data_IF_878492623397
#
_entry.id   IF_878492623397
#
_cell.length_a   1.000
_cell.length_b   1.000
_cell.length_c   1.000
_cell.angle_alpha   90.00
_cell.angle_beta   90.00
_cell.angle_gamma   90.00
#
_symmetry.space_group_name_H-M   'P 1'
#
loop_
_entity.id
_entity.type
_entity.pdbx_description
1 polymer ?
#
# COMPACT_ATOMS: atom_id res chain seq x y z
N UNK A 1 -0.04 43.68 33.92
CA UNK A 1 0.32 42.21 33.84
C UNK A 1 -0.73 41.25 34.43
N UNK A 2 -1.11 40.76 33.32
CA UNK A 2 -2.73 39.38 33.82
C UNK A 2 -1.53 38.22 33.88
N UNK A 3 -1.70 38.14 34.78
CA UNK A 3 -1.19 36.57 35.03
C UNK A 3 -2.09 35.41 34.81
N UNK A 4 -1.97 34.70 33.62
CA UNK A 4 -2.89 33.66 33.03
C UNK A 4 -2.57 32.72 33.86
N UNK A 5 -3.86 32.51 34.56
CA UNK A 5 -3.87 31.13 35.65
C UNK A 5 -3.70 30.11 34.26
N UNK A 6 -2.77 29.08 34.82
CA UNK A 6 -2.58 27.87 33.64
C UNK A 6 -3.99 27.10 34.06
N UNK A 7 -4.10 26.45 32.98
CA UNK A 7 -5.24 25.38 33.04
C UNK A 7 -5.15 24.00 33.51
N UNK A 8 -5.50 23.08 34.87
CA UNK A 8 -5.15 21.83 35.43
C UNK A 8 -5.92 21.38 34.27
N UNK A 9 -5.61 20.47 33.51
CA UNK A 9 -6.15 18.95 33.07
C UNK A 9 -5.65 17.64 33.78
N UNK A 10 -6.68 17.19 34.19
CA UNK A 10 -6.77 15.64 34.74
C UNK A 10 -7.64 14.81 34.66
N UNK A 11 -7.48 13.42 34.85
CA UNK A 11 -8.47 12.33 34.39
C UNK A 11 -7.90 11.15 34.92
N UNK A 12 -8.96 10.55 34.76
CA UNK A 12 -8.36 8.68 35.09
C UNK A 12 -8.48 8.24 33.26
N UNK A 13 -7.95 7.06 33.56
CA UNK A 13 -8.01 6.27 32.28
C UNK A 13 -7.60 4.74 32.69
N UNK A 14 -8.97 3.95 32.08
CA UNK A 14 -9.78 2.49 32.59
C UNK A 14 -9.79 1.90 31.22
N UNK A 15 -9.62 0.49 31.42
CA UNK A 15 -10.23 -0.27 30.15
C UNK A 15 -11.90 -0.32 30.13
N UNK A 16 -12.34 -0.61 28.95
CA UNK A 16 -14.13 -0.03 28.42
C UNK A 16 -14.04 -1.84 28.86
N UNK A 17 -15.30 -1.65 29.66
CA UNK A 17 -16.31 -2.96 30.04
C UNK A 17 -15.81 -3.53 31.22
N UNK A 18 -14.36 -3.19 31.82
CA UNK A 18 -13.67 -3.80 33.47
C UNK A 18 -13.83 -2.77 34.32
N UNK A 19 -13.82 -1.54 33.66
CA UNK A 19 -13.06 -0.46 35.02
C UNK A 19 -11.67 -0.49 35.05
N UNK A 20 -10.76 -1.60 34.86
CA UNK A 20 -9.66 -1.66 35.14
C UNK A 20 -8.74 -0.43 35.52
N UNK A 21 -7.97 0.43 35.76
CA UNK A 21 -6.93 1.65 35.73
C UNK A 21 -5.87 1.20 35.17
N UNK A 22 -5.81 1.99 34.53
CA UNK A 22 -4.16 1.58 33.42
C UNK A 22 -3.27 2.50 33.66
N UNK A 23 -2.17 2.39 34.50
CA UNK A 23 -1.41 2.85 34.27
C UNK A 23 -0.03 3.03 33.25
N UNK A 24 0.81 3.96 33.12
CA UNK A 24 2.21 3.70 32.42
C UNK A 24 1.60 4.59 30.72
N UNK A 25 0.42 5.42 30.85
CA UNK A 25 -0.22 5.68 29.61
C UNK A 25 0.73 7.02 29.66
N UNK A 26 1.05 7.55 28.79
CA UNK A 26 1.95 8.90 27.88
C UNK A 26 0.83 9.72 27.53
N UNK A 27 1.26 10.55 27.98
CA UNK A 27 0.59 11.55 27.59
C UNK A 27 0.62 12.72 26.50
N UNK A 28 0.78 13.30 25.55
CA UNK A 28 1.35 13.80 24.96
C UNK A 28 0.61 14.85 24.28
N UNK A 29 1.44 16.05 23.76
CA UNK A 29 0.48 17.34 22.80
C UNK A 29 1.66 17.51 21.64
N UNK A 30 0.76 17.89 20.84
CA UNK A 30 1.57 18.18 19.40
C UNK A 30 3.04 19.23 19.22
N UNK A 31 2.70 20.01 20.05
CA UNK A 31 3.48 21.22 20.43
C UNK A 31 4.22 21.61 21.38
N UNK A 32 4.05 20.64 22.59
CA UNK A 32 4.57 20.54 23.45
C UNK A 32 5.37 19.35 24.14
N UNK A 33 5.19 18.10 23.52
CA UNK A 33 5.63 17.21 23.98
C UNK A 33 4.60 16.12 25.00
N UNK A 34 5.75 15.71 25.75
CA UNK A 34 5.21 14.70 26.42
C UNK A 34 4.64 15.81 27.95
N UNK A 35 3.30 15.44 28.36
CA UNK A 35 2.75 16.43 29.63
C UNK A 35 2.90 15.68 30.42
N UNK A 36 2.41 14.39 30.52
CA UNK A 36 1.82 13.88 31.71
C UNK A 36 2.25 12.27 31.70
N UNK A 37 2.51 11.09 32.50
CA UNK A 37 2.37 9.81 32.63
C UNK A 37 1.33 9.28 34.01
N UNK A 38 0.37 8.55 33.06
CA UNK A 38 -0.60 7.89 34.55
C UNK A 38 -0.04 7.17 35.22
N UNK A 39 -0.03 7.41 36.70
CA UNK A 39 0.28 6.39 37.93
C UNK A 39 -0.73 4.95 37.91
N UNK A 40 -0.41 4.35 38.98
CA UNK A 40 -1.04 3.17 39.30
C UNK A 40 -2.47 2.83 39.14
N UNK A 41 -2.56 4.31 39.82
CA UNK A 41 -4.24 4.01 39.98
C UNK A 41 -5.07 4.87 38.86
N UNK A 42 -4.50 4.67 37.57
CA UNK A 42 -4.79 5.54 36.17
C UNK A 42 -4.66 7.09 36.55
N UNK A 43 -4.53 7.73 36.80
CA UNK A 43 -4.70 8.84 37.42
C UNK A 43 -3.55 10.00 36.62
N UNK A 44 -4.19 10.51 36.21
CA UNK A 44 -2.84 11.76 35.56
C UNK A 44 -3.25 13.45 35.65
N UNK A 45 -2.31 14.23 35.47
CA UNK A 45 -2.64 15.88 35.89
C UNK A 45 -1.81 16.74 34.90
N UNK A 46 -1.85 17.49 34.52
CA UNK A 46 -0.88 18.69 34.14
C UNK A 46 -1.34 19.90 34.13
N UNK A 47 -0.67 21.16 33.80
CA UNK A 47 -0.94 22.14 33.71
C UNK A 47 -0.56 22.69 32.18
N UNK A 48 -1.23 23.29 31.23
CA UNK A 48 -1.21 23.97 30.20
C UNK A 48 -2.05 25.66 29.82
N UNK A 49 -0.72 26.70 29.35
CA UNK A 49 -1.11 27.71 29.50
C UNK A 49 -1.81 28.27 27.70
N UNK A 50 -2.34 27.14 27.26
CA UNK A 50 -2.74 26.72 25.54
C UNK A 50 -3.94 26.98 25.76
N UNK A 51 -4.48 28.08 24.31
CA UNK A 51 -6.21 27.87 24.66
C UNK A 51 -6.53 26.76 24.29
N UNK A 52 -5.55 25.77 23.53
CA UNK A 52 -6.14 24.69 22.73
C UNK A 52 -5.11 23.51 22.93
N UNK A 53 -5.52 22.26 22.92
CA UNK A 53 -4.85 21.19 22.90
C UNK A 53 -5.24 20.07 22.40
N UNK A 54 -3.83 19.43 21.40
CA UNK A 54 -4.39 18.27 20.91
C UNK A 54 -3.39 17.12 21.54
N UNK A 55 -4.63 16.14 22.58
CA UNK A 55 -3.90 15.04 23.62
C UNK A 55 -3.74 13.76 23.15
N UNK A 56 -2.67 13.00 22.97
CA UNK A 56 -2.64 12.11 22.38
C UNK A 56 -2.31 10.88 23.46
N UNK A 57 -2.90 10.06 23.62
CA UNK A 57 -2.64 9.03 24.59
C UNK A 57 -1.89 7.71 24.19
N UNK A 58 -0.80 7.59 24.23
CA UNK A 58 0.22 6.55 24.39
C UNK A 58 0.33 5.07 25.30
N UNK A 59 -0.07 4.00 25.06
CA UNK A 59 0.67 2.83 25.79
C UNK A 59 1.20 1.53 24.88
N UNK A 60 1.91 1.33 25.45
CA UNK A 60 2.79 0.22 24.52
C UNK A 60 2.41 -1.17 24.17
N UNK A 61 1.65 -1.39 23.08
CA UNK A 61 1.01 -2.38 22.62
C UNK A 61 -0.26 -2.23 22.45
N UNK A 62 -1.21 -1.27 22.63
CA UNK A 62 -2.20 -0.49 22.58
C UNK A 62 -2.51 0.75 21.46
N UNK A 63 -4.04 0.71 20.53
CA UNK A 63 -4.14 1.88 19.60
C UNK A 63 -3.88 3.62 20.62
N UNK A 64 -3.51 4.10 19.98
CA UNK A 64 -3.51 5.80 21.02
C UNK A 64 -5.09 5.88 20.61
N UNK A 65 -5.03 6.95 21.41
CA UNK A 65 -6.47 7.68 21.41
C UNK A 65 -6.29 9.44 21.37
N UNK A 66 -6.79 10.16 20.45
CA UNK A 66 -6.77 11.48 20.33
C UNK A 66 -7.82 12.07 20.72
N UNK A 67 -7.72 13.32 21.37
CA UNK A 67 -8.82 14.47 22.17
C UNK A 67 -8.22 15.60 21.72
N UNK A 68 -8.68 16.50 21.30
CA UNK A 68 -8.74 17.71 20.98
C UNK A 68 -9.81 18.71 22.13
N UNK A 69 -9.18 19.42 22.62
CA UNK A 69 -9.98 19.86 23.80
C UNK A 69 -9.46 21.57 23.66
N UNK A 70 -10.43 22.65 23.95
CA UNK A 70 -10.06 23.79 23.92
C UNK A 70 -10.39 23.98 25.65
N UNK A 71 -9.34 25.30 25.76
CA UNK A 71 -8.93 25.37 27.36
C UNK A 71 -9.58 26.91 27.61
N UNK A 72 -10.59 27.45 28.58
CA UNK A 72 -11.43 28.30 28.87
C UNK A 72 -11.50 28.28 30.29
N UNK A 73 -9.79 29.10 31.16
CA UNK A 73 -10.05 29.12 32.14
C UNK A 73 -10.77 28.47 33.30
N UNK A 74 -10.42 27.37 33.45
CA UNK A 74 -11.18 26.71 34.39
C UNK A 74 -10.34 24.88 34.12
N UNK A 75 -10.18 24.56 35.37
CA UNK A 75 -10.00 22.92 35.56
C UNK A 75 -10.89 21.78 34.50
N UNK A 76 -10.03 21.10 33.39
CA UNK A 76 -10.63 20.03 33.12
C UNK A 76 -10.45 18.25 33.33
N UNK A 77 -11.58 18.00 34.06
CA UNK A 77 -11.87 16.28 33.67
C UNK A 77 -11.55 16.14 32.92
N UNK A 78 -11.10 14.79 32.49
CA UNK A 78 -10.84 14.28 31.03
C UNK A 78 -10.61 12.35 31.34
N UNK A 79 -11.39 11.55 31.45
CA UNK A 79 -11.29 10.19 31.55
C UNK A 79 -11.49 9.93 29.95
N UNK A 80 -10.35 8.84 30.13
CA UNK A 80 -10.26 8.05 29.31
C UNK A 80 -10.00 6.70 29.23
N UNK A 81 -11.30 6.04 27.98
CA UNK A 81 -11.24 4.61 28.07
C UNK A 81 -10.42 3.85 26.90
N UNK A 82 -9.37 3.02 26.91
CA UNK A 82 -9.15 2.16 26.23
C UNK A 82 -9.81 0.91 25.64
N UNK A 83 -9.94 0.93 24.40
CA UNK A 83 -11.01 -0.50 23.82
C UNK A 83 -9.96 -2.00 24.64
N UNK A 84 -10.84 -2.35 25.04
CA UNK A 84 -10.34 -3.84 25.32
C UNK A 84 -9.71 -4.22 24.22
N UNK A 85 -8.47 -4.58 24.89
CA UNK A 85 -7.24 -5.38 23.53
C UNK A 85 -7.92 -7.09 23.07
N UNK A 86 -9.11 -6.95 22.36
CA UNK A 86 -9.14 -8.08 21.70
C UNK A 86 -7.94 -8.32 20.82
N UNK A 87 -7.51 -9.70 20.75
CA UNK A 87 -6.49 -9.95 20.09
C UNK A 87 -6.38 -10.40 18.97
N UNK A 88 -7.02 -9.35 18.03
CA UNK A 88 -7.16 -9.15 16.51
C UNK A 88 -5.38 -8.84 16.03
N UNK A 89 -5.04 -9.34 15.44
CA UNK A 89 -3.59 -8.57 14.83
C UNK A 89 -4.52 -8.05 13.99
N UNK A 90 -5.20 -6.56 13.66
CA UNK A 90 -5.44 -5.91 12.98
C UNK A 90 -3.94 -4.93 12.87
N UNK A 91 -3.74 -4.89 11.35
CA UNK A 91 -2.23 -4.04 11.26
C UNK A 91 -2.41 -2.88 11.73
N UNK A 92 -2.15 -2.37 12.86
CA UNK A 92 -2.53 -1.26 13.48
C UNK A 92 -1.28 -0.56 12.24
N UNK A 93 -1.91 0.35 11.29
CA UNK A 93 -1.69 1.92 10.35
C UNK A 93 -1.53 2.98 11.50
N UNK A 94 -0.05 2.92 11.66
CA UNK A 94 0.26 3.93 12.34
C UNK A 94 0.42 5.40 11.65
N UNK A 95 -0.96 5.60 11.28
CA UNK A 95 -0.68 7.15 10.60
C UNK A 95 0.10 8.35 11.07
N UNK A 96 1.00 8.27 11.74
CA UNK A 96 2.10 9.50 11.47
C UNK A 96 2.18 10.43 10.76
N UNK A 97 1.10 11.34 10.59
CA UNK A 97 1.45 12.77 9.21
C UNK A 97 2.89 13.14 9.43
N UNK A 98 3.94 12.25 9.44
CA UNK A 98 4.97 12.64 9.68
C UNK A 98 5.28 12.23 7.87
N UNK A 99 5.00 12.93 6.60
CA UNK A 99 6.17 13.02 5.48
C UNK A 99 7.18 12.97 5.41
N UNK A 100 7.77 11.42 5.95
CA UNK A 100 9.03 11.25 5.52
C UNK A 100 8.92 10.72 4.01
N UNK A 101 9.16 12.02 2.70
CA UNK A 101 9.07 11.68 1.57
C UNK A 101 9.79 11.12 0.96
N UNK A 102 10.94 9.79 1.85
CA UNK A 102 11.58 8.78 1.42
C UNK A 102 11.57 7.66 2.69
N UNK A 103 10.78 7.65 3.40
CA UNK A 103 11.13 6.49 4.37
C UNK A 103 10.41 5.11 3.88
N UNK A 104 11.66 4.09 3.83
CA UNK A 104 11.54 2.72 3.31
C UNK A 104 11.02 1.91 4.43
N UNK A 105 9.78 1.47 4.48
CA UNK A 105 9.47 0.16 5.37
C UNK A 105 10.13 -0.84 5.19
N UNK A 106 10.02 -1.73 6.70
CA UNK A 106 10.24 -2.95 6.41
C UNK A 106 8.92 -3.72 6.86
N UNK A 107 9.08 -5.09 6.17
CA UNK A 107 7.59 -6.10 6.61
C UNK A 107 8.24 -6.39 8.02
N UNK A 108 7.20 -6.66 8.29
CA UNK A 108 7.25 -7.29 9.96
C UNK A 108 8.12 -8.84 9.59
N UNK A 109 8.23 -9.68 11.19
CA UNK A 109 8.98 -10.23 10.74
C UNK A 109 8.30 -11.57 10.31
N UNK A 110 7.18 -11.47 10.56
CA UNK A 110 6.19 -12.53 10.35
C UNK A 110 5.16 -11.68 9.64
N UNK A 111 4.34 -12.35 8.73
CA UNK A 111 3.12 -11.42 7.89
C UNK A 111 2.52 -12.73 7.45
N UNK A 112 1.46 -13.20 7.99
CA UNK A 112 0.59 -14.28 7.80
C UNK A 112 1.06 -15.67 7.65
N UNK A 113 1.54 -16.18 6.72
CA UNK A 113 2.43 -17.14 7.03
C UNK A 113 3.32 -17.65 6.34
N UNK A 114 4.46 -15.97 6.10
CA UNK A 114 5.62 -16.25 5.51
C UNK A 114 6.40 -15.32 6.72
N UNK A 115 7.51 -15.59 6.44
CA UNK A 115 8.75 -15.45 7.75
C UNK A 115 9.75 -14.36 6.75
N UNK A 116 9.36 -13.09 7.44
CA UNK A 116 10.65 -12.26 7.22
C UNK A 116 11.82 -11.88 8.23
N UNK A 117 11.66 -12.48 9.32
CA UNK A 117 12.45 -12.27 10.80
C UNK A 117 13.58 -12.45 9.67
N UNK A 118 14.68 -11.36 10.21
CA UNK A 118 16.58 -11.23 9.67
C UNK A 118 16.88 -10.84 8.69
N UNK A 119 15.75 -10.67 7.13
CA UNK A 119 15.67 -10.99 5.98
C UNK A 119 15.65 -8.98 5.69
N UNK A 120 16.23 -8.86 4.38
CA UNK A 120 16.14 -7.70 3.56
C UNK A 120 14.76 -7.39 2.74
N UNK A 121 13.57 -6.63 3.44
CA UNK A 121 12.91 -6.45 2.61
C UNK A 121 12.77 -4.51 2.94
N UNK A 122 11.68 -4.37 1.67
CA UNK A 122 11.72 -3.13 1.71
C UNK A 122 10.05 -2.54 0.96
N UNK A 123 9.34 -1.77 1.35
CA UNK A 123 7.96 -1.13 1.31
C UNK A 123 8.25 -0.51 0.35
N UNK A 124 7.27 0.55 -0.29
CA UNK A 124 7.18 1.62 -0.44
C UNK A 124 5.38 1.66 -1.02
N UNK A 125 5.52 2.73 0.30
CA UNK A 125 3.88 3.01 0.53
C UNK A 125 3.79 4.36 -0.78
N UNK A 126 2.76 3.89 -1.88
CA UNK A 126 2.64 4.53 -3.06
C UNK A 126 1.74 5.73 -2.72
N UNK A 127 1.27 5.96 -1.51
CA UNK A 127 0.50 7.34 -1.32
C UNK A 127 1.44 8.28 -1.01
N UNK A 128 2.27 8.20 -0.27
CA UNK A 128 3.81 8.29 -0.03
C UNK A 128 4.92 8.73 -1.41
N UNK A 129 4.96 8.11 -2.20
CA UNK A 129 5.20 8.42 -3.33
C UNK A 129 5.12 9.41 -4.38
N UNK A 130 6.20 10.18 -4.49
CA UNK A 130 6.36 11.60 -5.46
C UNK A 130 6.40 10.81 -6.76
N UNK A 131 5.86 10.20 -7.13
CA UNK A 131 6.21 9.26 -8.89
C UNK A 131 4.84 9.98 -9.43
N UNK A 132 5.22 10.08 -10.59
CA UNK A 132 4.20 10.39 -11.62
C UNK A 132 3.09 9.40 -11.69
N UNK A 133 2.03 8.27 -10.84
CA UNK A 133 1.25 7.20 -10.42
C UNK A 133 0.62 7.34 -12.16
N UNK A 134 0.09 8.26 -12.72
CA UNK A 134 -0.92 8.69 -14.07
C UNK A 134 -0.15 7.54 -15.14
N UNK A 135 1.50 7.67 -15.59
CA UNK A 135 2.26 7.17 -16.09
C UNK A 135 2.86 6.05 -15.68
N UNK A 136 2.03 5.54 -14.34
CA UNK A 136 2.86 4.23 -13.94
C UNK A 136 4.58 4.14 -14.35
N UNK A 137 5.12 5.20 -14.27
CA UNK A 137 6.44 5.17 -14.43
C UNK A 137 7.22 4.51 -13.09
N UNK A 138 8.16 3.28 -13.85
CA UNK A 138 8.82 2.29 -12.61
C UNK A 138 9.89 3.12 -12.32
N UNK A 139 10.73 3.81 -13.14
CA UNK A 139 12.12 4.77 -12.09
C UNK A 139 11.19 5.58 -11.71
N UNK A 140 10.39 6.28 -11.91
CA UNK A 140 9.95 6.68 -10.24
C UNK A 140 9.31 6.46 -9.17
N UNK A 141 8.65 5.29 -9.25
CA UNK A 141 8.30 4.44 -8.34
C UNK A 141 9.48 3.77 -7.21
N UNK A 142 10.17 2.53 -7.95
CA UNK A 142 10.92 2.20 -7.16
C UNK A 142 12.35 3.07 -6.98
N UNK A 143 12.40 4.58 -7.16
CA UNK A 143 14.15 5.03 -7.73
C UNK A 143 14.59 4.85 -5.65
N UNK A 144 13.33 4.70 -5.21
CA UNK A 144 13.66 4.71 -3.42
C UNK A 144 14.78 3.64 -3.04
N UNK A 145 14.72 2.21 -4.16
CA UNK A 145 14.83 1.09 -3.59
C UNK A 145 16.24 0.75 -4.25
N UNK A 146 17.37 1.24 -3.22
CA UNK A 146 19.04 0.89 -3.64
C UNK A 146 19.00 -0.33 -4.37
N UNK A 147 20.19 -0.40 -5.24
CA UNK A 147 20.13 -1.62 -5.83
C UNK A 147 19.62 -2.74 -6.87
N UNK A 148 18.35 -1.84 -7.17
CA UNK A 148 17.36 -2.23 -8.20
C UNK A 148 17.61 -1.40 -9.49
N UNK A 149 17.61 -2.61 -10.88
CA UNK A 149 18.25 -2.29 -12.47
C UNK A 149 16.91 -2.13 -12.47
N UNK A 150 16.50 -0.60 -13.32
CA UNK A 150 14.81 -0.35 -13.85
C UNK A 150 15.22 -0.02 -15.28
N UNK A 151 14.54 -0.50 -16.72
CA UNK A 151 14.23 -0.35 -17.78
C UNK A 151 13.03 0.70 -17.68
N UNK A 152 12.80 1.23 -18.70
CA UNK A 152 11.48 1.52 -19.50
C UNK A 152 11.18 0.98 -20.57
N UNK A 153 11.42 0.54 -21.20
CA UNK A 153 10.63 0.47 -22.66
C UNK A 153 9.41 0.56 -23.57
N UNK A 154 8.58 0.85 -22.34
CA UNK A 154 7.41 1.84 -23.05
C UNK A 154 7.55 2.97 -22.59
N UNK A 155 6.66 3.74 -23.14
CA UNK A 155 5.93 5.33 -22.58
C UNK A 155 4.80 4.98 -21.94
N UNK A 156 4.26 3.76 -21.77
CA UNK A 156 2.99 3.82 -21.33
C UNK A 156 3.30 2.79 -19.67
N UNK A 157 3.73 2.63 -19.00
CA UNK A 157 4.37 1.89 -18.33
C UNK A 157 3.23 0.50 -17.94
N UNK A 158 2.92 -0.31 -19.11
CA UNK A 158 2.42 -1.40 -19.41
C UNK A 158 2.91 -2.41 -18.97
N UNK A 159 4.48 -2.60 -19.16
CA UNK A 159 5.38 -3.75 -18.56
C UNK A 159 6.45 -2.94 -17.25
N UNK A 160 6.62 -4.63 -16.43
CA UNK A 160 7.70 -4.09 -15.58
C UNK A 160 8.83 -3.98 -16.06
N UNK A 161 10.31 -3.88 -15.83
CA UNK A 161 11.27 -4.51 -15.90
C UNK A 161 12.48 -4.01 -14.63
N UNK A 162 12.46 -5.15 -13.91
CA UNK A 162 13.08 -4.81 -12.99
C UNK A 162 14.16 -6.02 -12.65
N UNK A 163 15.41 -5.66 -12.72
CA UNK A 163 16.24 -6.44 -12.18
C UNK A 163 17.56 -6.13 -10.81
N UNK A 164 17.79 -7.07 -10.11
CA UNK A 164 18.03 -6.75 -8.93
C UNK A 164 19.52 -7.47 -8.85
N UNK A 165 20.21 -7.00 -8.30
CA UNK A 165 22.04 -7.30 -7.77
C UNK A 165 22.58 -7.46 -9.46
N UNK A 166 22.45 -6.95 -10.14
CA UNK A 166 23.13 -7.04 -11.61
C UNK A 166 22.32 -7.68 -12.73
N UNK A 167 21.65 -8.36 -11.94
CA UNK A 167 20.90 -9.47 -13.14
C UNK A 167 19.88 -8.02 -14.10
N UNK A 168 19.87 -9.29 -15.00
CA UNK A 168 18.98 -8.22 -16.50
C UNK A 168 17.44 -8.09 -15.66
N UNK A 169 17.24 -6.67 -15.79
CA UNK A 169 15.65 -6.61 -15.52
C UNK A 169 14.81 -7.03 -16.50
N UNK A 170 14.56 -7.37 -17.85
CA UNK A 170 13.84 -7.68 -19.23
C UNK A 170 12.97 -8.27 -18.61
N UNK A 171 11.60 -7.82 -18.71
CA UNK A 171 10.39 -8.19 -18.06
C UNK A 171 10.27 -8.61 -16.57
N UNK A 172 11.47 -8.45 -16.09
CA UNK A 172 11.16 -8.93 -14.21
C UNK A 172 11.69 -9.93 -14.28
N UNK A 173 12.33 -10.96 -15.03
CA UNK A 173 12.08 -12.45 -15.36
C UNK A 173 12.98 -12.62 -14.28
N UNK A 174 13.92 -12.60 -13.35
CA UNK A 174 14.80 -12.70 -12.10
C UNK A 174 13.65 -12.10 -10.86
N UNK A 175 12.63 -12.12 -10.72
CA UNK A 175 12.13 -11.98 -9.77
C UNK A 175 10.65 -12.64 -9.75
N UNK A 176 10.27 -13.28 -8.83
CA UNK A 176 8.71 -13.81 -8.74
C UNK A 176 8.02 -12.71 -8.51
N UNK A 177 7.23 -12.38 -9.22
CA UNK A 177 6.05 -11.06 -9.17
C UNK A 177 4.50 -12.11 -8.24
N UNK A 178 4.36 -10.93 -7.58
CA UNK A 178 2.74 -11.28 -7.18
C UNK A 178 2.00 -10.37 -6.33
N UNK A 179 0.54 -10.73 -6.78
CA UNK A 179 -0.43 -9.66 -6.68
C UNK A 179 -0.77 -10.30 -5.48
N UNK A 180 -1.51 -8.88 -4.16
CA UNK A 180 -2.24 -9.46 -2.68
C UNK A 180 -1.15 -11.42 -2.52
N UNK A 181 0.06 -11.41 -2.69
CA UNK A 181 0.42 -12.67 -1.67
C UNK A 181 0.71 -13.98 -2.76
N UNK A 182 -0.63 -13.83 -4.05
CA UNK A 182 -0.39 -15.11 -5.36
C UNK A 182 0.34 -14.73 -6.29
N UNK A 183 0.84 -15.91 -7.09
CA UNK A 183 1.66 -15.78 -8.29
C UNK A 183 0.74 -15.07 -9.21
N UNK A 184 1.60 -14.07 -10.07
CA UNK A 184 1.20 -13.92 -11.27
C UNK A 184 1.58 -13.70 -12.26
N UNK A 185 3.04 -14.49 -11.95
CA UNK A 185 3.77 -14.67 -13.72
C UNK A 185 3.55 -15.83 -14.68
N UNK A 186 4.20 -15.73 -15.75
CA UNK A 186 4.07 -16.74 -16.77
C UNK A 186 4.96 -17.77 -16.25
N UNK A 187 4.99 -18.11 -15.28
CA UNK A 187 5.69 -19.14 -15.12
C UNK A 187 5.36 -20.63 -15.01
N UNK A 188 3.88 -20.79 -14.70
CA UNK A 188 2.88 -22.18 -15.15
C UNK A 188 3.78 -22.52 -17.10
N UNK A 189 3.25 -21.48 -17.55
CA UNK A 189 3.44 -21.86 -18.82
C UNK A 189 4.98 -21.76 -18.73
N UNK A 190 5.74 -22.14 -18.54
CA UNK A 190 7.74 -21.63 -18.80
C UNK A 190 8.33 -20.71 -18.95
N UNK A 191 7.50 -19.41 -18.63
CA UNK A 191 7.80 -18.01 -19.33
C UNK A 191 7.98 -17.61 -17.44
N UNK A 192 9.67 -16.91 -17.34
CA UNK A 192 9.41 -16.44 -15.49
C UNK A 192 9.17 -15.34 -15.35
N UNK A 193 8.68 -14.68 -16.76
CA UNK A 193 8.49 -13.26 -17.08
C UNK A 193 7.01 -12.76 -16.74
N UNK A 194 7.13 -11.71 -16.24
CA UNK A 194 5.78 -10.64 -15.56
C UNK A 194 5.54 -9.62 -17.13
N UNK A 195 4.36 -10.20 -17.70
CA UNK A 195 3.50 -9.53 -18.45
C UNK A 195 2.54 -8.63 -18.09
N UNK A 196 1.69 -8.98 -16.77
CA UNK A 196 0.98 -7.77 -16.41
C UNK A 196 1.24 -6.91 -15.38
N UNK A 197 0.82 -5.40 -15.30
CA UNK A 197 1.65 -4.76 -14.26
C UNK A 197 0.07 -4.23 -13.46
N UNK A 198 -0.21 -3.99 -12.34
CA UNK A 198 -1.44 -3.22 -11.83
C UNK A 198 -1.12 -1.98 -11.86
N UNK A 199 -2.35 -0.97 -11.82
CA UNK A 199 -1.85 0.76 -12.09
C UNK A 199 -1.34 1.37 -10.66
N UNK A 200 0.29 1.45 -10.82
CA UNK A 200 0.03 2.41 -9.54
C UNK A 200 -1.08 2.99 -8.76
N UNK A 201 -1.88 3.52 -9.07
CA UNK A 201 -2.63 4.45 -8.50
C UNK A 201 -3.96 3.75 -8.13
N UNK A 202 -3.75 1.97 -8.28
CA UNK A 202 -4.92 0.80 -7.14
C UNK A 202 -3.81 0.41 -6.32
N UNK A 203 -2.63 0.65 -5.71
CA UNK A 203 -1.40 0.18 -4.98
C UNK A 203 -1.51 0.82 -3.91
N UNK A 204 -2.16 0.24 -2.66
CA UNK A 204 -1.36 0.43 -1.25
C UNK A 204 -0.11 0.54 -0.98
N UNK A 205 0.50 -0.40 -1.57
CA UNK A 205 2.49 -0.64 -1.10
C UNK A 205 2.87 -1.56 -2.28
N UNK A 206 3.76 -1.42 -2.40
CA UNK A 206 4.62 -2.21 -2.92
C UNK A 206 5.97 -3.19 -2.06
N UNK A 207 5.84 -4.57 -1.92
CA UNK A 207 6.76 -5.35 -0.73
C UNK A 207 7.78 -5.74 -1.88
N UNK A 208 9.37 -5.40 -1.73
CA UNK A 208 10.18 -6.14 -2.19
C UNK A 208 10.83 -6.94 -1.28
N UNK A 209 11.17 -8.20 -1.41
CA UNK A 209 12.42 -9.46 -1.01
C UNK A 209 12.95 -9.86 -1.38
N UNK A 210 14.16 -9.63 -0.70
CA UNK A 210 15.68 -10.08 -1.77
C UNK A 210 16.35 -11.11 -0.41
N UNK A 211 16.66 -11.96 -1.29
CA UNK A 211 18.06 -13.22 -1.20
C UNK A 211 16.78 -14.13 -0.36
N UNK A 212 17.23 -15.06 0.59
CA UNK A 212 16.70 -16.12 1.31
C UNK A 212 15.07 -16.02 1.11
N UNK A 213 14.58 -15.03 1.67
CA UNK A 213 13.53 -14.82 1.95
C UNK A 213 12.16 -15.22 0.76
N UNK A 214 13.20 -14.73 -0.28
CA UNK A 214 12.65 -14.84 -1.35
C UNK A 214 12.25 -16.73 -2.10
N UNK A 215 13.10 -16.99 -1.58
CA UNK A 215 13.14 -18.70 -1.92
C UNK A 215 11.91 -19.25 -1.28
N UNK A 216 10.86 -18.88 -0.03
CA UNK A 216 9.98 -19.20 0.11
C UNK A 216 9.06 -19.55 -0.72
N UNK A 217 8.97 -18.58 -1.92
CA UNK A 217 7.84 -18.09 -2.51
C UNK A 217 8.06 -18.94 -4.10
N UNK A 218 9.56 -19.06 -4.39
CA UNK A 218 9.78 -19.94 -5.99
C UNK A 218 11.59 -19.44 -6.21
N UNK A 219 12.10 -19.92 -7.24
CA UNK A 219 13.40 -20.33 -7.66
C UNK A 219 14.03 -18.91 -8.35
N UNK A 220 13.79 -17.74 -8.37
CA UNK A 220 13.75 -16.65 -8.70
C UNK A 220 14.92 -15.92 -7.88
N UNK A 221 16.59 -15.70 -8.71
CA UNK A 221 17.41 -15.01 -7.33
C UNK A 221 17.03 -14.02 -7.48
N UNK A 222 16.50 -12.89 -8.36
CA UNK A 222 16.69 -11.09 -7.77
C UNK A 222 15.43 -10.97 -6.76
N UNK A 223 14.74 -12.00 -6.44
CA UNK A 223 13.62 -11.77 -5.30
C UNK A 223 12.50 -12.21 -5.32
N UNK A 224 11.39 -11.12 -4.76
CA UNK A 224 10.19 -11.19 -4.58
C UNK A 224 9.69 -9.64 -5.17
N UNK A 225 9.01 -9.63 -5.71
CA UNK A 225 8.05 -8.07 -5.83
C UNK A 225 6.25 -8.44 -5.50
N UNK A 226 6.14 -7.76 -4.61
CA UNK A 226 4.22 -8.28 -4.31
C UNK A 226 4.05 -6.65 -4.56
N UNK A 227 3.13 -7.02 -4.71
CA UNK A 227 1.79 -5.85 -5.41
C UNK A 227 0.72 -5.76 -4.27
N UNK A 228 0.52 -4.56 -3.49
CA UNK A 228 -0.81 -5.19 -2.29
C UNK A 228 -1.69 -4.17 -3.16
N UNK A 229 -3.21 -4.43 -3.56
CA UNK A 229 -3.79 -3.28 -3.91
C UNK A 229 -4.78 -3.28 -2.70
N UNK A 230 -5.36 -1.97 -3.17
CA UNK A 230 -6.00 -0.99 -2.06
C UNK A 230 -6.90 -2.40 -1.53
N UNK A 231 -7.49 -1.99 -0.53
CA UNK A 231 -8.30 -2.43 0.48
C UNK A 231 -9.73 -1.74 0.33
N UNK A 232 -10.98 -2.85 0.24
CA UNK A 232 -12.53 -1.56 0.43
C UNK A 232 -12.59 -1.11 1.26
N UNK A 233 -12.65 0.28 1.62
CA UNK A 233 -13.14 1.69 2.67
C UNK A 233 -14.44 0.72 3.68
N UNK A 234 -14.05 0.68 4.64
CA UNK A 234 -14.72 0.03 6.12
C UNK A 234 -15.95 1.15 6.21
N UNK A 235 -15.68 2.36 6.33
CA UNK A 235 -16.04 3.23 7.06
C UNK A 235 -17.48 4.28 6.34
N UNK A 236 -17.09 3.61 4.71
CA UNK A 236 -18.28 4.05 4.19
C UNK A 236 -18.95 3.02 3.75
N UNK A 237 -20.50 3.46 2.88
CA UNK A 237 -21.18 2.54 2.12
C UNK A 237 -20.71 2.41 0.57
N UNK A 238 -20.01 3.63 0.15
CA UNK A 238 -19.09 3.93 -1.39
C UNK A 238 -18.50 4.93 -1.00
N UNK A 239 -17.47 4.97 -1.62
CA UNK A 239 -16.32 6.19 -2.05
C UNK A 239 -16.31 5.96 -4.03
N UNK A 240 -16.10 6.80 -4.64
CA UNK A 240 -15.97 6.94 -5.87
C UNK A 240 -14.32 7.71 -6.31
N UNK A 241 -13.29 7.86 -6.31
CA UNK A 241 -12.41 7.95 -7.15
C UNK A 241 -11.97 8.29 -8.16
N UNK A 242 -12.20 9.17 -9.36
CA UNK A 242 -12.04 9.03 -10.89
C UNK A 242 -10.82 10.07 -10.73
N UNK A 243 -9.82 10.06 -11.77
CA UNK A 243 -8.66 10.79 -12.17
C UNK A 243 -8.59 10.72 -13.61
N UNK A 244 -8.01 11.88 -14.11
CA UNK A 244 -8.24 11.80 -15.89
C UNK A 244 -6.75 12.23 -16.16
N UNK A 245 -5.78 12.42 -16.40
CA UNK A 245 -4.80 12.66 -17.16
C UNK A 245 -4.47 13.35 -18.51
N UNK A 246 -4.14 13.90 -18.49
CA UNK A 246 -3.63 14.31 -20.05
C UNK A 246 -1.89 15.06 -20.87
N UNK A 247 -1.19 14.11 -21.31
CA UNK A 247 -0.48 14.51 -21.30
C UNK A 247 0.59 14.76 -23.04
N UNK A 248 1.76 15.17 -23.06
CA UNK A 248 2.48 15.14 -24.37
C UNK A 248 2.53 13.82 -25.38
N UNK A 249 2.25 13.49 -26.27
CA UNK A 249 2.29 12.50 -27.53
C UNK A 249 1.12 12.12 -27.85
N UNK A 250 -0.15 12.27 -27.30
CA UNK A 250 -1.34 11.90 -27.40
C UNK A 250 -1.84 11.45 -25.65
N UNK A 251 -1.14 11.44 -24.82
CA UNK A 251 -1.31 10.85 -23.91
C UNK A 251 -2.63 11.44 -23.06
N UNK A 252 -3.58 10.06 -22.59
CA UNK A 252 -4.82 10.22 -22.04
C UNK A 252 -4.74 8.77 -21.27
N UNK A 253 -5.07 9.11 -19.68
CA UNK A 253 -5.20 7.95 -19.03
C UNK A 253 -7.04 8.20 -17.70
N UNK A 254 -7.36 7.48 -17.74
CA UNK A 254 -8.69 7.31 -16.77
C UNK A 254 -8.51 6.23 -15.82
N UNK A 255 -8.05 6.88 -14.03
CA UNK A 255 -8.51 5.73 -13.44
C UNK A 255 -9.57 6.26 -12.62
N UNK A 256 -10.46 5.09 -12.16
CA UNK A 256 -11.87 5.31 -11.73
C UNK A 256 -12.05 4.32 -11.06
N UNK A 257 -12.09 4.28 -9.74
CA UNK A 257 -12.07 3.58 -8.66
C UNK A 257 -13.58 3.41 -7.72
N UNK A 258 -14.53 2.47 -6.93
CA UNK A 258 -15.09 2.20 -6.57
C UNK A 258 -15.16 1.64 -5.33
N UNK A 259 -15.23 1.61 -4.51
CA UNK A 259 -14.71 1.09 -2.81
C UNK A 259 -16.59 1.48 -1.68
N UNK A 260 -16.20 0.28 -0.64
CA UNK A 260 -17.28 0.92 0.39
C UNK A 260 -17.37 -0.43 1.14
N UNK A 261 -18.49 -0.40 2.10
CA UNK A 261 -18.78 -1.71 2.98
C UNK A 261 -20.31 -1.54 3.20
N UNK A 262 -20.96 -2.41 2.79
CA UNK A 262 -22.41 -2.64 3.08
C UNK A 262 -22.56 -4.13 3.79
N UNK A 263 -22.74 -3.75 5.32
CA UNK A 263 -22.59 -4.39 6.74
C UNK A 263 -21.75 -5.69 6.85
N UNK A 264 -21.77 -7.49 5.89
CA UNK A 264 -21.02 -8.09 6.13
C UNK A 264 -20.25 -8.04 4.41
N UNK A 265 -20.73 -7.00 3.68
CA UNK A 265 -19.92 -7.00 2.37
C UNK A 265 -19.54 -6.15 2.10
N UNK A 266 -18.17 -6.20 1.78
CA UNK A 266 -17.06 -5.27 1.07
C UNK A 266 -16.54 -5.32 0.27
N UNK A 267 -15.90 -4.03 -0.56
CA UNK A 267 -15.84 -4.06 -2.15
C UNK A 267 -14.71 -3.25 -2.27
N UNK A 268 -13.98 -3.32 -3.44
CA UNK A 268 -13.01 -2.64 -4.35
C UNK A 268 -12.87 -3.18 -5.73
N UNK A 269 -13.43 -1.81 -6.33
CA UNK A 269 -13.13 -1.81 -7.75
C UNK A 269 -12.35 -0.94 -8.60
N UNK A 270 -11.81 -1.07 -9.70
CA UNK A 270 -11.38 -0.36 -10.65
C UNK A 270 -11.19 -0.33 -11.65
N UNK A 271 -11.22 0.42 -12.75
CA UNK A 271 -10.97 0.40 -14.25
C UNK A 271 -10.04 2.10 -14.51
N UNK A 272 -9.23 1.32 -15.11
CA UNK A 272 -7.92 1.97 -15.53
C UNK A 272 -7.80 2.02 -16.99
N UNK A 273 -7.97 3.00 -17.68
CA UNK A 273 -7.86 3.13 -19.44
C UNK A 273 -7.04 4.07 -19.47
N UNK A 274 -5.62 3.40 -20.22
CA UNK A 274 -4.43 4.07 -21.07
C UNK A 274 -4.20 4.31 -22.16
N UNK A 275 -4.25 5.30 -23.00
CA UNK A 275 -3.77 5.39 -24.71
C UNK A 275 -2.81 6.72 -24.75
N UNK A 276 -1.97 6.13 -25.63
CA UNK A 276 -1.03 7.34 -26.10
C UNK A 276 -0.34 6.85 -27.39
N UNK A 277 0.33 8.11 -28.35
CA UNK A 277 1.16 7.77 -29.27
C UNK A 277 2.37 7.26 -29.05
N UNK A 278 2.52 7.78 -27.65
CA UNK A 278 4.43 7.74 -27.56
C UNK A 278 5.01 8.65 -27.89
N UNK A 279 6.73 8.40 -27.73
CA UNK A 279 7.56 9.13 -27.85
C UNK A 279 8.05 9.46 -29.26
N UNK A 280 8.15 8.11 -29.62
CA UNK A 280 8.68 7.52 -30.88
C UNK A 280 7.67 7.30 -32.33
N UNK A 281 7.99 7.06 -33.67
CA UNK A 281 7.42 6.43 -34.70
C UNK A 281 7.26 5.17 -34.09
N UNK A 282 5.85 4.79 -34.58
CA UNK A 282 5.48 3.37 -33.97
C UNK A 282 5.62 2.38 -32.50
N UNK A 283 5.19 3.78 -31.42
CA UNK A 283 4.85 3.56 -30.06
C UNK A 283 4.02 3.56 -29.73
N UNK A 284 3.17 3.87 -30.43
CA UNK A 284 0.90 4.18 -30.17
C UNK A 284 1.04 2.57 -28.98
N UNK A 285 0.11 3.25 -28.44
CA UNK A 285 -0.65 2.21 -27.27
C UNK A 285 -2.27 2.48 -27.08
N UNK A 286 -3.10 1.25 -26.36
CA UNK A 286 -4.04 1.35 -26.06
C UNK A 286 -3.97 0.76 -25.12
N UNK A 287 -4.57 0.08 -23.82
CA UNK A 287 -4.67 -0.63 -23.09
C UNK A 287 -5.35 -0.08 -21.71
N UNK A 288 -6.31 -1.17 -21.29
CA UNK A 288 -7.40 -1.25 -19.88
C UNK A 288 -7.53 -2.25 -19.23
N UNK A 289 -7.23 -1.73 -18.06
CA UNK A 289 -6.68 -2.88 -16.45
C UNK A 289 -8.27 -2.66 -16.03
N UNK A 290 -8.57 -3.81 -15.21
CA UNK A 290 -9.73 -3.46 -14.31
C UNK A 290 -9.61 -4.73 -13.51
N UNK A 291 -10.26 -4.21 -12.13
CA UNK A 291 -10.41 -4.97 -10.87
C UNK A 291 -11.88 -5.08 -10.54
N UNK A 292 -12.04 -6.30 -9.87
CA UNK A 292 -13.36 -6.69 -8.17
C UNK A 292 -12.69 -7.21 -7.75
N UNK A 293 -12.76 -6.56 -6.73
CA UNK A 293 -12.37 -7.51 -4.76
C UNK A 293 -13.65 -7.14 -4.39
N UNK A 294 -13.97 -8.52 -3.58
CA UNK A 294 -15.24 -8.38 -2.80
C UNK A 294 -14.90 -9.48 -1.76
N UNK A 295 -15.24 -9.14 -0.72
CA UNK A 295 -14.95 -9.78 0.27
C UNK A 295 -17.10 -9.91 1.51
N UNK A 296 -16.61 -10.90 1.92
CA UNK A 296 -17.84 -11.48 2.16
C UNK A 296 -17.60 -12.34 3.87
N UNK A 297 -17.97 -11.41 5.23
CA UNK A 297 -17.58 -11.92 6.05
C UNK A 297 -18.78 -12.65 6.73
N UNK A 298 -18.82 -13.60 6.69
CA UNK A 298 -20.32 -14.73 6.77
C UNK A 298 -20.46 -14.85 9.04
N UNK A 299 -19.57 -14.33 9.69
CA UNK A 299 -19.52 -14.04 11.02
C UNK A 299 -17.88 -13.12 11.28
N UNK A 300 -17.61 -13.17 12.46
CA UNK A 300 -16.43 -12.86 13.11
C UNK A 300 -15.02 -14.03 12.90
N UNK A 301 -15.38 -15.33 12.73
CA UNK A 301 -14.61 -16.26 12.54
C UNK A 301 -14.30 -17.08 11.25
N UNK A 302 -15.35 -16.52 9.81
CA UNK A 302 -15.28 -16.69 8.74
C UNK A 302 -15.72 -16.16 8.00
N UNK A 303 -14.20 -15.39 6.51
CA UNK A 303 -14.14 -15.10 5.71
C UNK A 303 -13.93 -15.52 4.31
N UNK A 304 -14.83 -15.12 3.09
CA UNK A 304 -14.27 -15.68 1.87
C UNK A 304 -14.20 -13.94 1.32
N UNK A 305 -12.81 -14.20 0.44
CA UNK A 305 -12.95 -13.22 -0.40
C UNK A 305 -12.26 -13.22 -1.83
N UNK A 306 -13.09 -12.73 -2.90
CA UNK A 306 -12.72 -13.45 -4.52
C UNK A 306 -12.24 -11.93 -5.76
N UNK A 307 -11.70 -12.36 -5.54
CA UNK A 307 -10.30 -11.07 -6.66
C UNK A 307 -10.53 -11.56 -8.14
N UNK A 308 -10.37 -10.80 -9.03
CA UNK A 308 -10.29 -10.86 -10.92
C UNK A 308 -9.71 -9.75 -10.82
N UNK A 309 -8.64 -9.99 -11.87
CA UNK A 309 -8.22 -8.66 -12.72
C UNK A 309 -8.24 -8.80 -13.84
N UNK A 310 -8.07 -8.18 -15.05
CA UNK A 310 -8.17 -8.35 -16.26
C UNK A 310 -7.32 -7.07 -16.69
N UNK A 311 -6.42 -7.25 -18.17
CA UNK A 311 -5.48 -6.41 -18.49
C UNK A 311 -6.19 -7.00 -19.91
N UNK A 312 -5.95 -5.83 -20.69
CA UNK A 312 -5.98 -5.69 -22.38
C UNK A 312 -5.17 -4.81 -22.28
N UNK A 313 -4.01 -4.48 -23.15
CA UNK A 313 -3.28 -3.89 -23.97
C UNK A 313 -2.78 -4.26 -25.26
N UNK A 314 -2.78 -3.37 -26.07
CA UNK A 314 -2.21 -3.42 -27.46
C UNK A 314 -1.03 -2.34 -27.45
N UNK A 315 0.18 -2.49 -27.53
CA UNK A 315 1.51 -1.53 -28.06
C UNK A 315 2.44 -1.83 -29.48
N UNK A 316 2.90 -1.20 -30.05
CA UNK A 316 3.67 -0.55 -30.76
C UNK A 316 4.66 -1.24 -30.22
N UNK A 317 5.80 -1.23 -30.96
CA UNK A 317 7.27 -1.18 -30.77
C UNK A 317 8.04 -1.05 -31.84
N UNK A 318 8.77 0.60 -31.01
CA UNK A 318 9.83 0.69 -32.20
C UNK A 318 10.91 0.43 -32.22
N UNK A 319 11.38 -0.80 -31.52
CA UNK A 319 12.74 -1.08 -31.14
C UNK A 319 14.10 -0.49 -30.94
N UNK A 320 14.88 -0.53 -30.67
CA UNK A 320 16.04 -0.46 -29.94
C UNK A 320 17.27 0.34 -31.07
N UNK A 321 17.14 1.93 -30.89
CA UNK A 321 18.50 2.01 -31.61
C UNK A 321 19.68 2.45 -31.54
N UNK A 322 20.39 2.02 -32.73
CA UNK A 322 22.06 2.33 -31.99
C UNK A 322 22.27 3.51 -32.36
N UNK A 323 23.52 3.70 -31.17
CA UNK A 323 24.00 5.44 -30.91
C UNK A 323 23.78 6.16 -32.55
N UNK A 324 24.29 5.61 -34.17
CA UNK A 324 24.38 6.41 -35.01
C UNK A 324 22.58 6.45 -35.35
N UNK A 325 21.45 5.81 -35.04
CA UNK A 325 20.09 6.16 -35.54
C UNK A 325 19.72 7.07 -34.60
N UNK A 326 20.03 6.90 -33.14
CA UNK A 326 19.64 7.75 -32.35
C UNK A 326 20.12 9.58 -32.14
N UNK A 327 21.33 9.38 -32.98
CA UNK A 327 22.08 10.69 -33.01
C UNK A 327 21.17 11.37 -34.46
N UNK A 328 21.32 10.65 -35.79
CA UNK A 328 20.40 11.08 -36.42
C UNK A 328 18.90 11.61 -36.52
N UNK A 329 18.16 10.69 -35.88
CA UNK A 329 16.59 10.98 -35.49
C UNK A 329 16.37 9.97 -33.99
N UNK A 330 16.19 10.57 -33.06
CA UNK A 330 15.55 10.28 -31.50
C UNK A 330 14.52 9.61 -31.71
N UNK A 331 13.35 10.20 -32.61
CA UNK A 331 12.38 9.70 -32.56
C UNK A 331 12.17 8.58 -33.67
N UNK A 332 13.00 8.13 -34.64
CA UNK A 332 12.57 7.53 -35.49
C UNK A 332 12.29 5.89 -35.01
N UNK A 333 11.61 5.04 -35.72
CA UNK A 333 11.63 3.49 -35.34
C UNK A 333 12.47 2.64 -36.13
N UNK A 334 12.81 1.89 -36.19
CA UNK A 334 13.83 0.69 -36.70
C UNK A 334 12.35 -0.50 -36.77
N UNK A 335 11.76 -0.80 -36.80
CA UNK A 335 10.52 -1.45 -36.39
C UNK A 335 9.03 -1.60 -36.82
N UNK A 336 8.72 -0.86 -38.02
CA UNK A 336 7.29 -0.45 -38.60
C UNK A 336 6.17 -1.47 -38.33
N UNK A 337 6.33 -2.57 -38.16
CA UNK A 337 4.91 -3.61 -38.11
C UNK A 337 5.29 -4.69 -36.77
N UNK A 338 6.25 -3.96 -35.44
CA UNK A 338 6.40 -4.51 -34.29
C UNK A 338 5.05 -3.89 -33.40
N UNK A 339 4.68 -5.15 -32.81
CA UNK A 339 3.91 -4.77 -31.68
C UNK A 339 3.67 -5.61 -30.51
N UNK A 340 3.06 -5.62 -29.56
CA UNK A 340 2.99 -6.38 -28.90
C UNK A 340 1.23 -6.65 -27.88
N UNK A 341 0.20 -7.43 -28.35
CA UNK A 341 -1.05 -7.71 -27.49
C UNK A 341 -1.03 -8.47 -26.77
N UNK A 342 -1.48 -7.92 -25.56
CA UNK A 342 -1.61 -9.25 -24.20
C UNK A 342 -3.62 -8.78 -23.97
N UNK A 343 -3.88 -9.84 -23.19
CA UNK A 343 -4.87 -10.23 -22.60
C UNK A 343 -4.48 -11.33 -21.46
N UNK A 344 -4.58 -10.72 -20.53
CA UNK A 344 -4.49 -11.81 -18.93
C UNK A 344 -5.32 -11.56 -18.13
N UNK A 345 -5.47 -12.78 -17.41
CA UNK A 345 -6.74 -12.96 -16.66
C UNK A 345 -6.10 -13.24 -15.27
N UNK A 346 -6.21 -12.50 -13.76
CA UNK A 346 -5.88 -13.22 -12.60
C UNK A 346 -7.25 -13.37 -11.92
N UNK A 347 -7.00 -14.72 -11.50
CA UNK A 347 -8.68 -14.77 -10.37
C UNK A 347 -7.57 -15.35 -9.13
N UNK A 348 -8.60 -14.90 -7.70
CA UNK A 348 -8.41 -15.36 -6.44
C UNK A 348 -9.32 -15.80 -6.31
N UNK A 349 -9.75 -16.84 -5.17
CA UNK A 349 -10.49 -17.22 -4.28
C UNK A 349 -9.85 -18.07 -2.79
N UNK A 350 -9.97 -16.37 -1.95
CA UNK A 350 -9.36 -17.02 -0.38
C UNK A 350 -11.00 -17.36 0.64
N UNK A 351 -10.47 -18.74 1.57
CA UNK A 351 -11.96 -18.68 2.17
C UNK A 351 -10.70 -18.66 3.62
N UNK A 352 -11.08 -17.85 4.57
CA UNK A 352 -10.02 -18.16 6.06
C UNK A 352 -11.31 -18.13 6.97
N UNK A 353 -10.74 -19.04 7.75
CA UNK A 353 -11.46 -19.18 9.16
C UNK A 353 -10.80 -19.54 10.29
N UNK A 354 -10.69 -18.96 11.30
CA UNK A 354 -10.86 -18.84 12.52
C UNK A 354 -11.00 -20.10 13.53
N UNK A 355 -10.38 -21.28 13.74
CA UNK A 355 -11.10 -22.65 14.88
C UNK A 355 -10.45 -22.07 15.89
N UNK A 356 -9.70 -21.57 16.21
CA UNK A 356 -9.21 -20.90 17.55
C UNK A 356 -8.59 -19.65 17.74
N UNK A 357 -8.06 -19.20 18.95
CA UNK A 357 -7.35 -17.91 19.03
C UNK A 357 -6.10 -18.20 18.79
N UNK A 358 -5.41 -19.57 18.61
CA UNK A 358 -4.09 -19.71 18.20
C UNK A 358 -4.14 -20.64 16.88
N UNK A 359 -5.14 -20.52 16.01
CA UNK A 359 -5.08 -21.80 14.93
C UNK A 359 -6.22 -20.97 14.00
N UNK A 360 -5.57 -20.70 12.83
CA UNK A 360 -6.18 -20.26 11.86
C UNK A 360 -6.30 -21.07 10.80
N UNK A 361 -6.98 -21.12 10.13
CA UNK A 361 -7.33 -22.07 8.56
C UNK A 361 -7.25 -21.18 7.69
N UNK A 362 -6.53 -21.10 6.23
CA UNK A 362 -7.10 -20.23 4.54
C UNK A 362 -6.89 -21.19 3.38
N UNK A 363 -7.44 -21.41 2.63
CA UNK A 363 -7.87 -22.27 1.37
C UNK A 363 -7.81 -21.03 0.82
N UNK A 364 -6.97 -21.01 -0.35
CA UNK A 364 -6.13 -20.06 -1.59
C UNK A 364 -6.64 -20.73 -2.74
N UNK A 365 -7.34 -20.33 -3.66
CA UNK A 365 -7.59 -20.83 -5.38
C UNK A 365 -7.62 -19.76 -5.69
N UNK A 366 -6.12 -19.68 -7.17
CA UNK A 366 -6.13 -18.65 -7.71
C UNK A 366 -5.18 -19.16 -9.11
N UNK A 367 -5.33 -18.65 -10.61
CA UNK A 367 -4.62 -18.86 -11.59
C UNK A 367 -4.83 -17.49 -12.27
#
# INVERSE_FOLDING_TARGET
>A
MFSNASNKVFGIIFEEGSNTRISNVSIYDNDSGLLAISDSEGYYEFYSDSDSLSLFYSLEGRPFIEKQILLLDKDYNIDIVYPVLIEELSEVIVTTINRKTFELKRLNDIVGTSIYAGKKSEVILVSQSMANLASNNSRQIYSQIAGLNIYQNDDAGLQIHIGGRGLDPNRTSNFNTRQNGYDMSADVLGYPESYYSPPAEALEEIQIVRGAASLQYGTQFGGLVNFILKKPVKDKFVEVISRNTLGSNGLYTNFTSLSGTNKKLSYYAYVNSKKGDGFRDNSSYDSTNSHLFLVYDFNQKTKLSSEVSYLTYLAQQAGGLSDNMFNQDPFQSNRARNWFELKWLLYNLKLEHKISDKTNVSLNFFG
#
